data_IF_884061999492
#
_entry.id   IF_884061999492
#
_cell.length_a   1.000
_cell.length_b   1.000
_cell.length_c   1.000
_cell.angle_alpha   90.00
_cell.angle_beta   90.00
_cell.angle_gamma   90.00
#
_symmetry.space_group_name_H-M   'P 1'
#
loop_
_entity.id
_entity.type
_entity.pdbx_description
1 polymer ?
#
# COMPACT_ATOMS: atom_id res chain seq x y z
N UNK A 1 -25.97 -11.42 8.17
CA UNK A 1 -24.95 -11.25 9.28
C UNK A 1 -23.92 -11.24 8.78
N UNK A 2 -22.24 -9.85 9.27
CA UNK A 2 -21.02 -10.03 8.27
C UNK A 2 -20.18 -10.83 9.50
N UNK A 3 -20.25 -11.74 9.62
CA UNK A 3 -18.90 -12.26 10.40
C UNK A 3 -17.27 -11.68 10.05
N UNK A 4 -16.71 -10.99 10.57
CA UNK A 4 -15.34 -10.56 10.71
C UNK A 4 -14.48 -11.67 10.94
N UNK A 5 -13.86 -12.26 9.56
CA UNK A 5 -13.43 -13.18 9.41
C UNK A 5 -12.05 -13.21 9.95
N UNK A 6 -11.99 -13.41 11.47
CA UNK A 6 -10.75 -13.43 12.30
C UNK A 6 -10.05 -14.77 12.29
N UNK A 7 -8.37 -14.79 12.05
CA UNK A 7 -7.69 -15.81 12.30
C UNK A 7 -6.16 -15.14 12.15
N UNK A 8 -5.80 -16.36 12.80
CA UNK A 8 -4.15 -15.97 12.89
C UNK A 8 -3.15 -16.98 11.58
N UNK A 9 -1.90 -16.00 11.01
CA UNK A 9 -1.79 -16.32 10.45
C UNK A 9 0.11 -16.33 10.82
N UNK A 10 0.73 -17.91 10.80
CA UNK A 10 1.90 -17.38 10.50
C UNK A 10 2.92 -17.17 9.95
N UNK A 11 4.17 -16.85 9.92
CA UNK A 11 5.34 -16.29 8.85
C UNK A 11 5.17 -17.25 7.34
N UNK A 12 4.89 -18.53 7.30
CA UNK A 12 4.84 -19.15 6.40
C UNK A 12 3.75 -19.57 6.26
N UNK A 13 2.59 -18.54 6.32
CA UNK A 13 0.86 -18.76 5.94
C UNK A 13 0.09 -19.76 6.27
N UNK A 14 0.69 -20.64 7.52
CA UNK A 14 -0.22 -21.62 7.97
C UNK A 14 -0.80 -20.58 9.22
N UNK A 15 -2.40 -21.47 9.19
CA UNK A 15 -3.49 -20.57 10.03
C UNK A 15 -3.43 -21.42 11.45
N UNK A 16 -2.94 -20.69 11.93
CA UNK A 16 -2.92 -21.06 13.62
C UNK A 16 -4.16 -21.17 14.39
N UNK A 17 -5.02 -20.36 14.08
CA UNK A 17 -6.29 -20.16 14.80
C UNK A 17 -7.28 -19.74 13.78
N UNK A 18 -8.72 -19.73 13.63
CA UNK A 18 -10.08 -19.31 13.30
C UNK A 18 -10.95 -18.95 14.67
N UNK A 19 -10.50 -18.15 14.85
CA UNK A 19 -11.29 -17.26 16.04
C UNK A 19 -13.00 -17.06 15.52
N UNK A 20 -13.92 -16.86 16.78
CA UNK A 20 -15.00 -16.75 16.44
C UNK A 20 -16.38 -18.02 16.47
N UNK A 21 -17.19 -17.59 15.93
CA UNK A 21 -18.26 -16.25 15.57
C UNK A 21 -18.14 -14.92 16.61
N UNK A 22 -18.07 -13.87 15.91
CA UNK A 22 -18.60 -12.72 16.73
C UNK A 22 -19.42 -11.99 16.26
N UNK A 23 -20.09 -10.93 17.00
CA UNK A 23 -20.84 -9.91 16.59
C UNK A 23 -20.40 -8.77 15.48
N UNK A 24 -20.97 -8.56 14.50
CA UNK A 24 -20.48 -7.42 13.43
C UNK A 24 -20.07 -6.43 14.44
N UNK A 25 -20.66 -6.14 15.20
CA UNK A 25 -19.84 -4.66 16.40
C UNK A 25 -18.87 -5.29 16.94
N UNK A 26 -18.06 -6.06 17.23
CA UNK A 26 -17.17 -6.69 18.22
C UNK A 26 -16.01 -6.70 17.03
N UNK A 27 -14.62 -5.04 17.32
CA UNK A 27 -13.81 -4.96 16.72
C UNK A 27 -12.51 -6.04 17.33
N UNK A 28 -11.67 -6.02 16.25
CA UNK A 28 -10.83 -6.96 16.63
C UNK A 28 -9.66 -6.99 17.43
N UNK A 29 -9.59 -5.80 17.99
CA UNK A 29 -8.92 -5.51 19.20
C UNK A 29 -10.00 -6.15 20.32
N UNK A 30 -10.84 -5.64 20.86
CA UNK A 30 -11.76 -6.87 21.63
C UNK A 30 -11.92 -7.98 21.59
N UNK A 31 -11.68 -9.07 19.93
CA UNK A 31 -11.66 -9.95 19.94
C UNK A 31 -10.40 -10.74 20.36
N UNK A 32 -9.16 -9.88 20.54
CA UNK A 32 -8.25 -10.59 20.89
C UNK A 32 -7.73 -10.20 22.60
N UNK A 33 -8.65 -9.36 22.42
CA UNK A 33 -8.13 -8.95 23.97
C UNK A 33 -9.04 -10.18 25.08
N UNK A 34 -10.16 -10.60 23.99
CA UNK A 34 -11.06 -11.57 24.92
C UNK A 34 -10.20 -12.79 24.97
N UNK A 35 -9.13 -13.02 23.68
CA UNK A 35 -8.33 -14.88 23.48
C UNK A 35 -7.33 -14.50 24.75
N UNK A 36 -6.30 -12.89 24.60
CA UNK A 36 -5.30 -13.14 25.69
C UNK A 36 -6.35 -13.68 27.14
N UNK A 37 -7.17 -12.87 27.49
CA UNK A 37 -7.80 -12.94 28.84
C UNK A 37 -8.08 -14.50 28.86
N UNK A 38 -8.20 -15.57 27.87
CA UNK A 38 -9.03 -16.96 27.88
C UNK A 38 -7.57 -17.69 27.80
N UNK A 39 -7.24 -18.57 29.18
CA UNK A 39 -5.72 -19.13 29.52
C UNK A 39 -5.83 -20.26 28.54
N UNK A 40 -6.96 -21.05 27.60
CA UNK A 40 -7.15 -22.14 26.88
C UNK A 40 -7.54 -21.96 25.90
N UNK A 41 -7.12 -20.91 25.76
CA UNK A 41 -6.73 -20.36 24.66
C UNK A 41 -5.79 -20.44 23.31
N UNK A 42 -5.86 -20.46 21.92
CA UNK A 42 -4.79 -20.71 21.08
C UNK A 42 -3.66 -19.68 21.48
N UNK A 43 -4.41 -18.81 21.30
CA UNK A 43 -3.50 -17.47 21.31
C UNK A 43 -2.46 -17.49 22.71
N UNK A 44 -3.08 -18.21 24.13
CA UNK A 44 -2.15 -18.75 25.40
C UNK A 44 -1.59 -19.71 24.85
N UNK A 45 -1.63 -20.75 24.81
CA UNK A 45 -1.29 -22.16 24.77
C UNK A 45 -0.25 -22.26 23.51
N UNK A 46 -0.42 -21.60 21.96
CA UNK A 46 0.23 -21.81 21.20
C UNK A 46 1.88 -20.60 20.96
N UNK A 47 1.72 -19.66 21.48
CA UNK A 47 2.52 -18.34 21.35
C UNK A 47 3.43 -18.11 22.46
N UNK A 48 4.38 -17.89 22.72
CA UNK A 48 5.51 -17.80 23.63
C UNK A 48 5.50 -16.10 23.93
N UNK A 49 6.44 -16.01 25.24
CA UNK A 49 6.69 -14.24 25.01
C UNK A 49 8.31 -13.93 24.33
N UNK A 50 8.04 -12.87 23.62
CA UNK A 50 8.71 -12.75 22.73
C UNK A 50 8.12 -12.77 21.83
N UNK A 51 7.38 -13.95 21.38
CA UNK A 51 6.82 -13.60 19.82
C UNK A 51 6.49 -12.31 19.47
N UNK A 52 6.55 -12.26 17.81
CA UNK A 52 6.17 -10.82 16.91
C UNK A 52 4.92 -11.16 16.38
N UNK A 53 3.89 -10.03 16.84
CA UNK A 53 2.66 -9.72 16.33
C UNK A 53 2.84 -8.98 15.14
N UNK A 54 2.31 -8.84 13.91
CA UNK A 54 2.02 -7.80 13.52
C UNK A 54 0.74 -7.88 12.88
N UNK A 55 0.38 -6.45 13.27
CA UNK A 55 -1.04 -6.03 13.28
C UNK A 55 -1.42 -5.02 12.45
N UNK A 56 -2.91 -4.96 12.18
CA UNK A 56 -3.23 -3.78 11.19
C UNK A 56 -3.56 -2.86 12.38
N UNK A 57 -3.72 -1.89 11.87
CA UNK A 57 -4.22 -0.34 12.85
C UNK A 57 -5.78 -0.51 13.61
N UNK A 58 -6.56 -1.28 13.28
CA UNK A 58 -7.54 -1.17 13.69
C UNK A 58 -7.20 -2.25 15.46
N UNK A 59 -6.40 -3.21 15.34
CA UNK A 59 -5.93 -3.35 16.50
C UNK A 59 -4.96 -2.68 17.68
N UNK A 60 -5.21 -1.26 17.55
CA UNK A 60 -4.43 -0.23 18.06
C UNK A 60 -4.97 -0.32 19.44
N UNK A 61 -5.81 -0.71 20.44
CA UNK A 61 -6.29 -0.78 21.47
C UNK A 61 -5.74 -2.08 22.64
N UNK A 62 -5.94 -3.19 21.85
CA UNK A 62 -5.29 -4.44 22.09
C UNK A 62 -3.21 -4.18 22.34
N UNK A 63 -2.45 -3.09 21.54
CA UNK A 63 -0.77 -2.81 21.51
C UNK A 63 -0.54 -3.71 22.99
N UNK A 64 -0.97 -2.28 24.53
CA UNK A 64 -0.40 -2.27 25.34
C UNK A 64 -1.00 -3.73 26.45
N UNK A 65 -1.34 -4.40 26.10
CA UNK A 65 -2.54 -5.68 26.83
C UNK A 65 -1.24 -6.88 26.26
N UNK A 66 -1.02 -6.92 24.76
CA UNK A 66 -0.02 -7.57 23.80
C UNK A 66 1.20 -7.79 24.91
N UNK A 67 1.78 -6.49 25.00
CA UNK A 67 3.12 -6.22 25.30
C UNK A 67 3.23 -6.78 26.94
N UNK A 68 2.35 -6.44 27.68
CA UNK A 68 1.68 -6.87 29.06
C UNK A 68 1.86 -8.28 29.35
N UNK A 69 1.72 -9.15 28.24
CA UNK A 69 1.62 -10.57 27.83
C UNK A 69 2.51 -11.04 27.49
N UNK A 70 4.34 -10.12 27.59
CA UNK A 70 5.01 -10.19 26.94
C UNK A 70 5.49 -10.57 25.56
N UNK A 71 4.36 -10.23 24.49
CA UNK A 71 4.63 -10.19 23.23
C UNK A 71 5.12 -8.97 22.72
N UNK A 72 6.24 -9.31 21.41
CA UNK A 72 6.61 -8.02 20.68
C UNK A 72 5.18 -7.30 19.72
N UNK A 73 4.70 -6.52 20.07
CA UNK A 73 3.24 -6.05 18.85
C UNK A 73 3.80 -4.82 18.00
N UNK A 74 3.98 -4.92 16.67
CA UNK A 74 4.05 -3.80 16.13
C UNK A 74 2.66 -3.81 15.02
N UNK A 75 2.01 -2.43 15.00
CA UNK A 75 1.67 -1.91 13.73
C UNK A 75 1.54 -0.86 13.01
N UNK A 76 1.10 -0.60 12.05
CA UNK A 76 1.36 0.79 11.78
C UNK A 76 1.14 1.97 12.09
N UNK A 77 1.75 3.25 12.34
CA UNK A 77 1.60 4.39 12.69
C UNK A 77 0.11 5.30 12.88
N UNK A 78 -0.36 5.69 13.94
CA UNK A 78 -1.69 6.48 13.66
C UNK A 78 -1.90 8.20 13.94
N UNK A 79 -2.15 9.17 13.35
CA UNK A 79 -2.22 10.07 13.45
C UNK A 79 -2.54 10.60 14.54
N UNK A 80 -1.28 11.61 15.24
CA UNK A 80 -2.44 12.38 16.37
C UNK A 80 -3.66 13.43 16.08
N UNK A 81 -4.06 13.87 17.02
CA UNK A 81 -5.06 15.01 16.77
C UNK A 81 -4.35 15.81 16.66
N UNK A 82 -4.78 16.58 15.23
CA UNK A 82 -4.66 17.81 14.23
C UNK A 82 -3.59 17.38 13.41
N UNK A 83 -2.70 16.52 13.22
CA UNK A 83 -1.98 15.84 12.13
C UNK A 83 -2.73 15.48 10.76
N UNK A 84 -2.20 15.44 10.08
CA UNK A 84 -2.72 15.43 8.46
C UNK A 84 -1.73 14.46 7.96
N UNK A 85 -0.71 13.94 7.95
CA UNK A 85 0.52 13.17 7.63
C UNK A 85 1.39 12.79 8.43
N UNK A 86 1.73 11.58 8.65
CA UNK A 86 2.74 11.05 9.07
C UNK A 86 4.28 11.48 8.61
N UNK A 87 5.13 11.72 9.67
CA UNK A 87 6.33 12.43 9.44
C UNK A 87 7.06 11.42 9.13
N UNK A 88 7.98 11.60 8.43
CA UNK A 88 9.00 10.39 7.60
C UNK A 88 9.67 9.18 8.16
N UNK A 89 10.07 9.14 9.81
CA UNK A 89 9.78 8.33 10.52
C UNK A 89 9.37 7.60 10.77
N UNK A 90 7.90 7.96 11.38
CA UNK A 90 6.61 7.00 11.54
C UNK A 90 5.86 6.46 10.41
N UNK A 91 6.25 7.01 9.16
CA UNK A 91 5.83 6.46 7.78
C UNK A 91 6.48 5.66 7.35
N UNK A 92 8.01 5.32 7.61
CA UNK A 92 9.12 4.66 7.49
C UNK A 92 8.69 3.32 8.26
N UNK A 93 8.46 3.48 9.79
CA UNK A 93 8.21 2.66 10.29
C UNK A 93 6.81 1.29 9.91
N UNK A 94 5.91 2.36 9.78
CA UNK A 94 4.65 1.57 9.12
C UNK A 94 4.82 0.89 7.92
N UNK A 95 5.79 1.21 7.02
CA UNK A 95 6.10 0.43 5.67
C UNK A 95 6.64 -1.21 6.23
N UNK A 96 7.46 -0.93 7.29
CA UNK A 96 7.82 -2.17 7.69
C UNK A 96 7.17 -3.09 8.51
N UNK A 97 5.86 -2.64 9.16
CA UNK A 97 4.85 -3.55 9.50
C UNK A 97 4.08 -3.79 8.25
N UNK A 98 3.82 -3.06 6.84
CA UNK A 98 3.03 -3.08 6.15
C UNK A 98 4.25 -4.14 4.73
N UNK A 99 5.56 -4.39 5.04
CA UNK A 99 6.01 -5.10 4.55
C UNK A 99 5.73 -6.46 4.39
N UNK A 100 5.70 -6.91 6.13
CA UNK A 100 5.74 -8.22 6.62
C UNK A 100 4.41 -8.53 6.32
N UNK A 101 3.40 -7.68 6.13
CA UNK A 101 1.92 -8.08 6.98
C UNK A 101 1.27 -8.74 5.76
N UNK A 102 1.94 -8.71 4.07
CA UNK A 102 2.17 -9.62 3.02
C UNK A 102 1.75 -11.10 2.75
N UNK A 103 2.06 -11.72 3.75
CA UNK A 103 1.49 -13.29 4.47
C UNK A 103 0.02 -13.82 4.32
N UNK A 104 -0.49 -12.12 5.39
CA UNK A 104 -1.96 -12.29 5.80
C UNK A 104 -2.71 -12.07 4.27
N UNK A 105 -2.49 -11.41 3.48
CA UNK A 105 -2.85 -10.69 2.18
C UNK A 105 -3.09 -11.67 1.35
N UNK A 106 -2.03 -12.98 1.16
CA UNK A 106 -1.74 -13.99 0.25
C UNK A 106 -2.79 -15.08 1.23
N UNK A 107 -2.47 -15.14 2.24
CA UNK A 107 -4.09 -16.56 3.13
C UNK A 107 -5.24 -16.03 2.59
N UNK A 108 -5.56 -14.76 2.67
CA UNK A 108 -6.92 -14.14 2.78
C UNK A 108 -7.06 -14.42 1.39
N UNK A 109 -6.25 -14.32 0.63
CA UNK A 109 -6.59 -14.01 -1.27
C UNK A 109 -6.67 -15.67 -1.79
N UNK A 110 -5.80 -16.84 -1.17
CA UNK A 110 -6.25 -18.52 -1.06
C UNK A 110 -7.82 -18.83 -0.12
N UNK A 111 -8.30 -17.90 1.02
CA UNK A 111 -9.42 -18.26 1.36
C UNK A 111 -11.06 -17.48 0.34
N UNK A 112 -10.55 -16.64 0.24
CA UNK A 112 -11.79 -15.95 -1.14
C UNK A 112 -11.47 -16.39 -2.52
N UNK A 113 -10.47 -16.84 -2.75
CA UNK A 113 -10.39 -17.70 -4.10
C UNK A 113 -11.11 -19.07 -4.05
N UNK A 114 -10.83 -20.05 -3.18
CA UNK A 114 -11.33 -21.39 -3.38
C UNK A 114 -12.60 -21.40 -2.87
N UNK A 115 -12.42 -20.84 -1.50
CA UNK A 115 -13.76 -20.82 -1.07
C UNK A 115 -14.71 -19.72 -1.64
N UNK A 116 -15.17 -20.01 -2.53
CA UNK A 116 -16.31 -18.61 -3.05
C UNK A 116 -17.17 -18.45 -2.40
N UNK A 117 -18.15 -19.54 -1.15
CA UNK A 117 -18.97 -19.37 -0.12
C UNK A 117 -18.69 -18.31 0.66
N UNK A 118 -17.76 -17.54 0.99
CA UNK A 118 -16.79 -17.09 1.89
C UNK A 118 -16.99 -14.80 1.33
N UNK A 119 -17.28 -15.20 0.06
CA UNK A 119 -17.43 -13.97 -1.26
C UNK A 119 -18.48 -13.16 -1.12
N UNK A 120 -19.73 -14.36 -0.71
CA UNK A 120 -21.24 -13.83 -0.54
C UNK A 120 -21.12 -13.51 0.47
N UNK A 121 -22.62 -12.55 0.67
CA UNK A 121 -23.38 -12.41 2.12
C UNK A 121 -24.25 -13.60 1.96
N UNK A 122 -24.12 -14.37 3.67
CA UNK A 122 -24.63 -15.92 4.01
C UNK A 122 -26.07 -15.55 4.33
N UNK A 123 -26.46 -17.13 3.93
CA UNK A 123 -28.11 -17.10 3.96
C UNK A 123 -27.43 -17.46 5.63
N UNK A 124 -28.71 -16.83 6.19
CA UNK A 124 -29.21 -17.14 7.78
C UNK A 124 -29.32 -18.82 8.28
N UNK A 125 -30.00 -19.50 7.35
CA UNK A 125 -29.95 -20.94 7.59
C UNK A 125 -28.72 -21.08 7.40
N UNK A 126 -27.88 -21.47 6.64
CA UNK A 126 -26.32 -21.46 6.42
C UNK A 126 -25.61 -21.38 7.41
N UNK A 127 -25.67 -20.06 8.21
CA UNK A 127 -24.60 -19.10 9.26
C UNK A 127 -24.82 -20.21 10.10
N UNK A 128 -25.34 -21.18 11.01
CA UNK A 128 -24.94 -22.18 12.08
C UNK A 128 -24.20 -23.03 11.55
N UNK A 129 -23.45 -22.93 10.40
CA UNK A 129 -22.48 -24.20 10.37
C UNK A 129 -21.36 -22.69 9.75
N UNK A 130 -21.47 -22.04 9.23
CA UNK A 130 -19.85 -21.26 8.97
C UNK A 130 -19.16 -21.27 9.84
N UNK A 131 -18.90 -21.39 10.97
CA UNK A 131 -17.74 -21.66 12.07
C UNK A 131 -17.04 -22.47 11.31
N UNK A 132 -17.93 -23.83 11.25
CA UNK A 132 -17.31 -25.14 11.19
C UNK A 132 -16.90 -25.17 9.74
N UNK A 133 -17.89 -24.41 8.39
CA UNK A 133 -17.36 -24.33 7.20
C UNK A 133 -16.06 -23.61 6.98
N UNK A 134 -16.09 -22.85 8.07
CA UNK A 134 -14.85 -21.82 8.19
C UNK A 134 -13.19 -22.29 8.63
N UNK A 135 -13.28 -23.27 9.77
CA UNK A 135 -12.51 -24.06 10.41
C UNK A 135 -11.95 -25.17 9.35
N UNK A 136 -12.62 -25.84 9.03
CA UNK A 136 -13.01 -26.66 7.49
C UNK A 136 -12.03 -25.90 6.54
N UNK A 137 -12.53 -24.98 6.02
CA UNK A 137 -11.38 -24.30 5.24
C UNK A 137 -10.34 -23.95 5.38
N UNK A 138 -10.35 -23.38 6.71
CA UNK A 138 -8.96 -23.17 7.33
C UNK A 138 -7.84 -24.62 7.02
N UNK A 139 -8.21 -25.31 7.78
CA UNK A 139 -7.85 -26.72 7.61
C UNK A 139 -7.11 -27.36 6.23
N UNK A 140 -8.51 -27.57 5.31
CA UNK A 140 -8.23 -27.58 3.67
C UNK A 140 -6.78 -26.86 3.57
N UNK A 141 -7.14 -25.38 3.65
CA UNK A 141 -5.86 -24.85 3.06
C UNK A 141 -4.61 -24.72 3.78
N UNK A 142 -4.12 -25.54 5.29
CA UNK A 142 -3.25 -25.75 6.08
C UNK A 142 -2.47 -26.76 5.45
N UNK A 143 -3.64 -27.62 4.93
CA UNK A 143 -3.34 -29.08 4.60
C UNK A 143 -2.80 -29.42 2.83
N UNK A 144 -3.47 -28.59 1.89
CA UNK A 144 -2.91 -28.49 0.49
C UNK A 144 -2.18 -27.56 -0.32
N UNK A 145 -2.14 -26.01 0.59
CA UNK A 145 -1.42 -25.25 -0.08
C UNK A 145 0.01 -25.06 0.02
N UNK A 146 1.04 -24.79 -0.85
CA UNK A 146 2.33 -25.27 -0.16
C UNK A 146 2.69 -23.78 0.52
N UNK A 147 3.74 -23.91 1.26
CA UNK A 147 4.20 -22.61 2.20
C UNK A 147 4.09 -21.51 1.47
N UNK A 148 4.12 -20.44 2.29
CA UNK A 148 4.45 -19.46 1.75
C UNK A 148 6.26 -18.95 2.02
N UNK A 149 6.80 -18.96 0.36
CA UNK A 149 8.33 -18.56 0.92
C UNK A 149 8.57 -17.04 1.01
N UNK A 150 9.59 -16.28 0.99
CA UNK A 150 10.06 -15.36 0.62
C UNK A 150 10.16 -15.40 -0.96
N UNK A 151 9.99 -14.09 -1.58
CA UNK A 151 10.24 -13.80 -3.13
C UNK A 151 11.94 -13.74 -2.91
N UNK A 152 12.41 -14.15 -4.63
CA UNK A 152 13.99 -14.03 -4.20
C UNK A 152 14.26 -12.51 -3.48
N UNK A 153 14.32 -11.37 -3.93
CA UNK A 153 14.29 -10.12 -3.99
C UNK A 153 14.11 -9.77 -2.48
N UNK A 154 13.22 -10.71 -1.94
CA UNK A 154 13.36 -10.21 -0.20
C UNK A 154 14.43 -9.79 0.73
N UNK A 155 15.68 -10.35 0.53
CA UNK A 155 16.49 -9.83 1.37
C UNK A 155 17.11 -8.40 0.77
N UNK A 156 16.99 -8.25 -0.37
CA UNK A 156 17.63 -6.85 -1.05
C UNK A 156 16.75 -6.10 -0.67
N UNK A 157 15.30 -6.45 -0.65
CA UNK A 157 13.87 -5.11 -0.43
C UNK A 157 14.27 -5.02 1.46
N UNK A 158 14.77 -5.81 2.55
CA UNK A 158 15.03 -5.64 3.40
C UNK A 158 15.85 -5.17 4.16
N UNK A 159 16.93 -5.23 2.88
CA UNK A 159 18.45 -4.37 3.28
C UNK A 159 18.16 -2.35 2.63
N UNK A 160 17.65 -2.52 1.36
CA UNK A 160 16.97 -1.31 1.54
C UNK A 160 16.25 -0.62 2.28
N UNK A 161 14.96 -1.57 2.96
CA UNK A 161 14.43 -0.91 3.99
C UNK A 161 15.02 -0.33 5.32
N UNK A 162 16.19 -1.26 5.86
CA UNK A 162 16.84 -0.53 6.45
C UNK A 162 18.13 0.39 6.56
N UNK A 163 18.56 0.04 5.74
CA UNK A 163 19.28 1.58 5.31
C UNK A 163 18.72 3.09 5.34
N UNK A 164 17.45 3.11 4.45
CA UNK A 164 16.43 4.06 4.18
C UNK A 164 15.54 4.31 5.50
N UNK A 165 15.59 3.33 6.92
CA UNK A 165 14.68 3.84 7.66
C UNK A 165 15.20 5.03 9.14
N UNK A 166 16.03 5.56 8.89
CA UNK A 166 16.69 6.49 9.62
C UNK A 166 16.51 8.05 8.85
N UNK A 167 16.41 7.95 7.93
CA UNK A 167 16.93 8.72 6.50
C UNK A 167 15.66 9.75 7.00
N UNK A 168 15.86 11.15 6.62
CA UNK A 168 14.91 12.25 6.75
C UNK A 168 14.95 12.23 5.21
N UNK A 169 13.46 12.66 4.88
CA UNK A 169 13.02 13.25 3.62
C UNK A 169 13.25 14.60 3.47
N UNK A 170 14.28 15.08 3.31
CA UNK A 170 14.52 16.53 2.25
C UNK A 170 14.35 17.35 1.66
N UNK A 171 13.59 16.33 0.48
CA UNK A 171 12.63 16.95 -0.15
C UNK A 171 11.44 17.31 0.20
N UNK A 172 10.38 16.13 1.31
CA UNK A 172 9.75 16.91 1.87
C UNK A 172 9.52 17.77 2.87
N UNK A 173 10.60 18.19 3.73
CA UNK A 173 11.09 19.33 4.43
C UNK A 173 11.22 20.51 3.39
N UNK A 174 11.79 20.65 2.43
CA UNK A 174 11.71 21.65 1.34
C UNK A 174 9.92 21.71 0.82
N UNK A 175 9.65 20.81 0.28
CA UNK A 175 7.93 21.45 -0.74
C UNK A 175 7.01 21.92 0.89
N UNK A 176 7.34 21.56 2.19
CA UNK A 176 6.63 22.39 3.44
C UNK A 176 7.03 23.46 3.50
N UNK A 177 8.09 23.70 3.63
CA UNK A 177 8.89 25.02 4.12
C UNK A 177 8.51 26.15 3.01
N UNK A 178 8.90 25.70 1.44
CA UNK A 178 8.85 26.63 0.03
C UNK A 178 6.79 27.10 0.41
N UNK A 179 6.27 25.90 0.82
CA UNK A 179 4.80 26.17 0.68
C UNK A 179 4.12 25.64 -0.84
N UNK A 180 4.78 24.94 -1.40
CA UNK A 180 5.23 24.26 -3.13
C UNK A 180 3.42 24.03 -3.15
N UNK A 181 2.60 23.45 -2.35
CA UNK A 181 1.33 22.93 -2.62
C UNK A 181 0.66 24.44 -2.81
N UNK A 182 0.92 25.47 -2.05
CA UNK A 182 -0.21 26.83 -2.62
C UNK A 182 0.70 27.88 -3.93
N UNK A 183 1.45 26.92 -4.02
CA UNK A 183 2.45 27.86 -5.51
C UNK A 183 1.17 27.78 -6.92
N UNK A 184 1.43 28.46 -7.68
CA UNK A 184 0.84 27.81 -8.63
C UNK A 184 1.59 27.87 -9.97
N UNK A 185 1.04 26.67 -10.74
CA UNK A 185 1.92 25.98 -11.47
C UNK A 185 0.71 25.33 -12.42
N UNK A 186 1.27 25.39 -13.71
CA UNK A 186 0.23 24.69 -15.00
C UNK A 186 0.26 23.15 -15.32
N UNK A 187 -0.37 22.74 -14.75
CA UNK A 187 -0.78 21.10 -14.77
C UNK A 187 -1.61 21.05 -16.32
N UNK A 188 -0.94 19.89 -16.88
CA UNK A 188 -1.54 19.37 -18.31
C UNK A 188 -1.92 17.54 -18.08
N UNK A 189 -3.02 16.79 -18.29
CA UNK A 189 -2.88 15.74 -17.83
C UNK A 189 -1.57 14.86 -18.30
N UNK A 190 -1.40 13.64 -17.31
CA UNK A 190 -0.07 12.99 -17.33
C UNK A 190 0.11 12.74 -18.87
N UNK A 191 -0.88 11.97 -19.97
CA UNK A 191 -0.91 11.39 -20.87
C UNK A 191 -0.85 12.34 -22.18
N UNK A 192 -0.77 14.15 -22.03
CA UNK A 192 -0.43 15.00 -22.67
C UNK A 192 0.98 14.67 -23.14
N UNK A 193 1.16 15.40 -24.70
CA UNK A 193 2.46 15.58 -25.36
C UNK A 193 3.74 16.09 -24.29
N UNK A 194 3.99 16.07 -23.68
CA UNK A 194 5.05 16.38 -22.71
C UNK A 194 6.44 16.37 -23.05
N UNK A 195 6.93 17.52 -24.34
CA UNK A 195 8.59 17.05 -24.11
C UNK A 195 9.54 17.04 -23.67
N UNK A 196 9.60 18.04 -22.58
CA UNK A 196 10.60 17.99 -21.19
C UNK A 196 10.51 16.70 -20.57
N UNK A 197 9.63 15.75 -20.36
CA UNK A 197 9.52 14.52 -19.96
C UNK A 197 9.89 13.15 -20.93
N UNK A 198 10.83 13.61 -21.84
CA UNK A 198 11.18 12.59 -23.29
C UNK A 198 12.59 11.56 -21.92
N UNK A 199 13.33 12.58 -21.77
CA UNK A 199 14.36 12.44 -20.73
C UNK A 199 13.72 11.93 -19.05
N UNK A 200 12.48 11.79 -19.41
CA UNK A 200 12.32 10.86 -17.77
C UNK A 200 12.86 9.18 -18.45
N UNK A 201 13.52 8.86 -17.00
CA UNK A 201 14.10 7.52 -17.04
C UNK A 201 12.67 5.99 -17.77
N UNK A 202 13.29 5.51 -18.25
CA UNK A 202 12.69 4.06 -18.85
C UNK A 202 13.14 3.64 -17.89
N UNK A 203 12.18 2.80 -17.03
CA UNK A 203 12.54 1.45 -15.81
C UNK A 203 11.78 0.63 -16.18
N UNK A 204 12.48 -0.62 -15.26
CA UNK A 204 11.96 -2.05 -15.93
C UNK A 204 10.65 -2.52 -14.86
N UNK A 205 9.81 -3.30 -15.13
CA UNK A 205 8.80 -3.55 -14.03
C UNK A 205 9.83 -3.99 -12.55
N UNK A 206 10.70 -4.88 -12.89
CA UNK A 206 12.01 -4.87 -11.74
C UNK A 206 11.91 -3.86 -10.54
N UNK A 207 12.80 -2.41 -11.35
CA UNK A 207 12.81 -1.88 -10.84
C UNK A 207 11.78 -0.68 -10.31
N UNK A 208 11.08 -0.77 -10.78
CA UNK A 208 9.25 -0.75 -10.15
C UNK A 208 9.19 -0.76 -8.93
N UNK A 209 8.95 -2.64 -8.66
CA UNK A 209 9.21 -3.68 -7.79
C UNK A 209 10.23 -3.17 -6.68
N UNK A 210 11.71 -2.38 -7.23
CA UNK A 210 12.72 -2.63 -5.95
C UNK A 210 12.06 -0.92 -5.58
N UNK A 211 11.89 0.60 -6.64
CA UNK A 211 11.15 1.27 -5.71
C UNK A 211 10.13 1.54 -4.63
N UNK A 212 9.05 0.72 -5.00
CA UNK A 212 7.93 -0.11 -4.06
C UNK A 212 7.94 -0.70 -2.58
N UNK A 213 9.35 -1.57 -3.01
CA UNK A 213 9.73 -3.20 -2.25
C UNK A 213 8.25 -3.76 -1.94
N UNK A 214 8.13 -4.23 -3.28
CA UNK A 214 7.16 -4.95 -3.40
C UNK A 214 6.26 -4.64 -4.83
N UNK A 215 4.82 -5.43 -4.51
CA UNK A 215 4.19 -5.29 -6.19
C UNK A 215 3.11 -4.46 -5.76
N UNK A 216 2.85 -3.87 -4.27
CA UNK A 216 1.13 -3.75 -3.68
C UNK A 216 0.90 -2.70 -4.55
N UNK A 217 2.14 -1.34 -4.40
CA UNK A 217 1.58 -0.39 -5.26
C UNK A 217 1.58 0.10 -6.73
N UNK A 218 2.75 -1.29 -7.46
CA UNK A 218 2.22 -1.25 -8.95
C UNK A 218 0.75 -1.26 -9.15
N UNK A 219 0.35 -2.51 -8.78
CA UNK A 219 -1.14 -3.01 -8.89
C UNK A 219 -2.22 -1.91 -8.46
N UNK A 220 -2.14 -1.35 -7.45
CA UNK A 220 -2.73 0.37 -7.28
C UNK A 220 -2.47 1.22 -8.50
N UNK A 221 -1.41 1.12 -8.56
CA UNK A 221 -0.57 2.24 -9.87
C UNK A 221 -1.85 1.63 -10.90
N UNK A 222 -1.97 1.08 -11.82
CA UNK A 222 -2.45 0.70 -12.54
C UNK A 222 -4.04 0.56 -12.43
N UNK A 223 -4.24 0.53 -11.30
CA UNK A 223 -5.59 0.76 -10.94
C UNK A 223 -6.09 2.53 -11.32
N UNK A 224 -5.19 3.05 -10.61
CA UNK A 224 -5.34 4.39 -10.61
C UNK A 224 -5.16 5.31 -12.12
N UNK A 225 -4.58 4.79 -12.79
CA UNK A 225 -4.52 5.27 -14.14
C UNK A 225 -5.74 4.79 -14.60
N UNK A 226 -6.22 3.22 -14.31
CA UNK A 226 -7.36 3.10 -15.32
C UNK A 226 -8.48 3.76 -14.84
N UNK A 227 -8.65 4.80 -13.82
CA UNK A 227 -9.37 5.87 -13.22
C UNK A 227 -9.32 6.49 -14.11
N UNK A 228 -8.21 6.79 -14.35
CA UNK A 228 -7.79 8.12 -15.25
C UNK A 228 -8.44 8.22 -16.77
N UNK A 229 -8.29 7.07 -17.44
CA UNK A 229 -8.60 6.82 -18.77
C UNK A 229 -9.90 6.44 -18.95
N UNK A 230 -10.75 6.27 -17.86
CA UNK A 230 -11.72 6.06 -18.23
C UNK A 230 -13.17 7.11 -18.59
N UNK A 231 -13.61 7.09 -19.47
CA UNK A 231 -14.42 8.15 -20.30
C UNK A 231 -15.65 8.76 -18.94
N UNK A 232 -15.54 8.52 -18.10
CA UNK A 232 -16.36 9.18 -17.15
C UNK A 232 -15.92 10.64 -16.75
N UNK A 233 -14.37 10.60 -16.56
CA UNK A 233 -13.65 11.55 -16.79
C UNK A 233 -13.95 12.64 -15.43
N UNK A 234 -13.78 12.05 -14.45
CA UNK A 234 -14.06 11.81 -12.91
C UNK A 234 -12.52 12.23 -12.09
N UNK A 235 -12.00 11.63 -12.89
CA UNK A 235 -10.42 11.50 -12.35
C UNK A 235 -9.42 12.07 -13.16
N UNK A 236 -8.52 12.41 -12.91
CA UNK A 236 -7.56 12.91 -13.57
C UNK A 236 -5.74 13.02 -12.77
N UNK A 237 -5.08 12.35 -13.66
CA UNK A 237 -3.45 12.26 -13.03
C UNK A 237 -2.79 13.97 -14.19
N UNK A 238 -2.61 14.29 -13.30
CA UNK A 238 -1.95 15.64 -14.09
C UNK A 238 -0.18 16.19 -13.62
N UNK A 239 0.66 16.93 -14.03
CA UNK A 239 1.76 17.29 -13.64
C UNK A 239 2.33 18.10 -14.54
N UNK A 240 3.51 19.16 -14.08
CA UNK A 240 3.77 20.22 -14.82
C UNK A 240 4.28 20.21 -15.76
N UNK A 241 3.79 21.19 -16.77
CA UNK A 241 4.08 20.91 -18.23
C UNK A 241 5.72 21.77 -18.43
N UNK A 242 6.05 22.28 -17.14
CA UNK A 242 7.38 22.69 -17.28
C UNK A 242 7.99 22.69 -16.17
N UNK A 243 9.48 22.03 -16.70
CA UNK A 243 10.80 21.57 -15.63
C UNK A 243 10.65 23.08 -14.27
N UNK A 244 10.41 23.05 -13.35
CA UNK A 244 11.60 24.07 -12.00
C UNK A 244 12.84 23.39 -11.82
N UNK A 245 13.74 23.99 -12.50
CA UNK A 245 15.07 23.76 -12.82
C UNK A 245 15.95 24.05 -11.09
N UNK A 246 15.04 25.40 -10.58
CA UNK A 246 15.40 26.01 -9.42
C UNK A 246 15.48 25.25 -8.21
N UNK A 247 16.17 24.48 -7.95
CA UNK A 247 15.93 23.18 -7.32
C UNK A 247 17.01 23.68 -6.24
N UNK A 248 16.70 24.00 -4.82
CA UNK A 248 17.66 24.22 -3.53
C UNK A 248 18.86 23.33 -3.40
N UNK A 249 20.33 23.44 -3.48
CA UNK A 249 21.59 22.79 -3.05
C UNK A 249 21.13 21.40 -2.57
N UNK A 250 20.48 21.84 -1.42
CA UNK A 250 20.79 20.28 -0.71
C UNK A 250 19.52 19.35 -0.97
N UNK A 251 18.97 19.90 -2.15
CA UNK A 251 18.18 18.47 -2.76
C UNK A 251 19.82 17.98 -3.77
N UNK A 252 20.56 18.43 -3.97
CA UNK A 252 21.69 17.89 -4.80
C UNK A 252 22.16 19.05 -5.85
N UNK A 253 22.72 18.87 -7.02
CA UNK A 253 22.99 19.21 -7.98
C UNK A 253 22.55 18.84 -9.04
N UNK A 254 22.06 19.69 -10.23
CA UNK A 254 21.43 18.80 -11.47
C UNK A 254 20.14 18.23 -11.83
N UNK A 255 19.98 18.53 -10.39
CA UNK A 255 18.17 17.90 -10.40
C UNK A 255 17.03 18.83 -11.28
N UNK A 256 16.05 18.45 -11.25
CA UNK A 256 14.68 19.21 -11.70
C UNK A 256 13.66 18.83 -10.68
N UNK A 257 12.65 19.53 -10.54
CA UNK A 257 11.87 18.90 -9.65
C UNK A 257 10.22 18.83 -10.52
N UNK A 258 9.92 17.27 -10.71
CA UNK A 258 8.37 17.42 -11.35
C UNK A 258 7.20 17.14 -10.03
N UNK A 259 6.14 17.83 -10.28
CA UNK A 259 4.94 18.10 -9.76
C UNK A 259 3.87 17.52 -10.21
N UNK A 260 3.32 16.34 -9.71
CA UNK A 260 2.39 15.89 -9.85
C UNK A 260 0.38 16.35 -8.65
N UNK A 261 -0.31 16.00 -9.53
CA UNK A 261 -1.10 15.98 -8.34
C UNK A 261 -2.35 15.09 -9.19
N UNK A 262 -3.08 14.15 -7.65
CA UNK A 262 -4.03 13.24 -8.42
C UNK A 262 -5.29 13.36 -7.52
N UNK A 263 -5.96 13.14 -7.96
CA UNK A 263 -7.48 12.98 -7.01
C UNK A 263 -7.55 11.90 -6.35
N UNK A 264 -8.40 12.07 -5.17
CA UNK A 264 -8.97 11.13 -4.14
C UNK A 264 -9.87 10.28 -5.10
N UNK A 265 -9.42 8.70 -5.25
CA UNK A 265 -10.69 8.16 -5.51
C UNK A 265 -11.87 7.78 -4.57
N UNK A 266 -11.63 8.01 -3.22
CA UNK A 266 -12.51 7.97 -2.38
C UNK A 266 -13.20 8.80 -1.14
N UNK A 267 -12.49 10.21 -1.78
CA UNK A 267 -13.24 11.68 -1.86
C UNK A 267 -13.05 12.47 -2.70
N UNK A 268 -14.05 13.09 -3.18
CA UNK A 268 -14.39 14.10 -4.56
C UNK A 268 -13.67 15.32 -4.38
N UNK A 269 -13.51 15.61 -3.18
CA UNK A 269 -12.91 17.25 -3.00
C UNK A 269 -11.24 16.75 -2.55
N UNK A 270 -10.65 15.76 -2.48
CA UNK A 270 -9.22 15.68 -1.84
C UNK A 270 -8.72 15.78 -3.32
N UNK A 271 -7.35 16.00 -3.17
CA UNK A 271 -6.30 16.06 -4.14
C UNK A 271 -5.40 15.55 -3.79
N UNK A 272 -4.43 15.08 -4.07
CA UNK A 272 -3.05 15.13 -3.75
C UNK A 272 -1.63 15.38 -4.41
N UNK A 273 -0.70 15.81 -3.86
CA UNK A 273 0.23 16.85 -4.48
C UNK A 273 1.39 15.71 -4.88
N UNK A 274 2.04 15.71 -5.41
CA UNK A 274 2.98 14.12 -5.64
C UNK A 274 4.50 15.18 -6.15
N UNK A 275 5.88 14.66 -5.73
CA UNK A 275 7.09 15.83 -5.80
C UNK A 275 8.38 14.34 -6.35
N UNK A 276 8.86 15.11 -7.11
CA UNK A 276 9.46 13.92 -7.40
C UNK A 276 11.04 14.93 -7.95
N UNK A 277 12.01 13.99 -7.36
CA UNK A 277 13.51 14.74 -7.64
C UNK A 277 13.91 13.78 -8.71
N UNK A 278 14.70 14.26 -9.83
CA UNK A 278 15.25 13.81 -10.81
C UNK A 278 16.74 14.30 -11.51
N UNK A 279 17.77 13.33 -11.28
CA UNK A 279 18.92 13.77 -11.94
C UNK A 279 18.84 14.17 -13.62
N UNK A 280 19.21 15.52 -13.93
CA UNK A 280 19.71 15.19 -15.30
C UNK A 280 21.50 14.57 -15.51
N UNK A 281 21.63 14.14 -14.47
CA UNK A 281 23.15 13.19 -14.81
C UNK A 281 22.65 11.70 -16.02
N UNK A 282 23.57 12.03 -16.97
CA UNK A 282 23.89 11.21 -18.46
C UNK A 282 24.27 9.67 -17.51
N UNK A 283 24.97 9.67 -16.69
CA UNK A 283 25.95 8.59 -16.01
C UNK A 283 24.83 7.34 -15.74
N UNK A 284 23.24 8.31 -14.80
CA UNK A 284 22.40 7.31 -14.11
C UNK A 284 21.15 6.85 -14.95
N UNK A 285 21.21 7.75 -16.24
CA UNK A 285 19.92 7.56 -16.98
C UNK A 285 19.35 6.60 -17.11
N UNK A 286 17.81 6.54 -17.58
CA UNK A 286 17.42 5.21 -17.80
C UNK A 286 17.34 3.93 -16.64
N UNK A 287 18.07 4.61 -15.17
CA UNK A 287 18.24 3.51 -14.20
C UNK A 287 17.39 4.43 -12.98
N UNK A 288 17.03 3.20 -11.76
CA UNK A 288 16.46 3.79 -10.99
C UNK A 288 16.89 4.84 -10.07
N UNK A 289 18.04 5.03 -10.13
CA UNK A 289 19.25 6.03 -9.68
C UNK A 289 18.92 7.59 -10.50
N UNK A 290 17.90 7.25 -11.16
CA UNK A 290 17.81 9.24 -11.79
C UNK A 290 16.83 9.53 -11.25
N UNK A 291 15.89 8.37 -10.14
CA UNK A 291 14.86 9.17 -9.23
C UNK A 291 15.40 9.12 -7.89
N UNK A 292 16.21 10.31 -7.69
CA UNK A 292 16.83 11.12 -6.40
C UNK A 292 15.93 11.06 -5.48
N UNK A 293 14.61 11.32 -5.36
CA UNK A 293 13.99 11.64 -4.15
C UNK A 293 12.53 11.55 -4.46
N UNK A 294 11.84 11.92 -3.83
CA UNK A 294 9.76 11.63 -3.91
C UNK A 294 9.32 11.85 -2.49
N UNK A 295 8.37 12.75 -2.60
CA UNK A 295 7.47 12.90 -1.57
C UNK A 295 6.08 13.44 -1.79
N UNK A 296 4.61 12.89 -1.30
CA UNK A 296 3.41 13.23 -1.37
C UNK A 296 2.68 13.86 -0.58
N UNK A 297 1.84 14.87 -0.62
CA UNK A 297 0.72 15.17 0.45
C UNK A 297 -0.19 13.67 1.28
N UNK A 298 -0.12 12.84 0.84
CA UNK A 298 -1.14 11.28 1.40
C UNK A 298 -0.59 10.80 2.72
N UNK A 299 -0.96 10.99 3.60
CA UNK A 299 -0.89 10.28 4.86
C UNK A 299 0.86 10.16 5.49
N UNK A 300 0.56 8.73 4.25
CA UNK A 300 2.60 7.87 4.21
C UNK A 300 3.21 8.81 3.77
N UNK A 301 3.15 9.49 2.61
CA UNK A 301 3.60 10.46 1.59
C UNK A 301 4.98 11.20 1.63
N UNK A 302 5.61 11.32 2.96
CA UNK A 302 6.59 11.42 3.42
C UNK A 302 8.20 10.73 3.43
N UNK A 303 7.52 8.99 3.53
CA UNK A 303 8.29 8.00 3.80
C UNK A 303 9.44 8.01 2.76
N UNK A 304 10.77 7.31 3.00
CA UNK A 304 11.62 7.30 2.09
C UNK A 304 12.05 5.46 1.93
N UNK A 305 11.45 4.77 2.93
CA UNK A 305 10.86 3.54 2.56
C UNK A 305 10.34 2.99 1.57
N UNK A 306 10.39 2.63 0.26
CA UNK A 306 9.40 2.37 -0.58
C UNK A 306 8.66 3.77 -1.04
N UNK A 307 7.52 3.74 -1.99
CA UNK A 307 6.96 4.82 -2.29
C UNK A 307 5.80 4.83 -2.14
N UNK A 308 4.39 5.31 -1.76
CA UNK A 308 3.05 5.78 -1.72
C UNK A 308 2.52 4.89 -3.56
N UNK A 309 1.06 4.73 -3.54
CA UNK A 309 0.37 4.50 -4.57
C UNK A 309 0.40 5.93 -5.52
N UNK A 310 0.63 6.87 -5.50
CA UNK A 310 0.11 8.12 -5.83
C UNK A 310 1.74 8.42 -6.66
N UNK A 311 2.78 8.02 -5.96
CA UNK A 311 3.95 8.34 -6.22
C UNK A 311 4.50 7.13 -7.61
N UNK A 312 3.98 5.99 -6.82
CA UNK A 312 4.04 4.75 -8.18
C UNK A 312 3.19 4.92 -9.21
N UNK A 313 2.21 5.71 -9.53
CA UNK A 313 1.38 5.80 -10.27
C UNK A 313 2.17 6.56 -11.86
N UNK A 314 2.60 7.96 -10.62
CA UNK A 314 3.60 8.68 -12.25
C UNK A 314 4.20 8.24 -12.25
N UNK A 315 5.33 7.53 -11.57
CA UNK A 315 6.23 6.69 -11.84
C UNK A 315 6.73 6.18 -13.02
N UNK A 316 5.66 5.07 -12.48
CA UNK A 316 5.02 3.90 -13.51
C UNK A 316 4.51 4.63 -14.73
N UNK A 317 3.71 5.18 -14.90
CA UNK A 317 3.00 5.51 -16.08
C UNK A 317 3.87 6.36 -16.84
N UNK A 318 5.20 7.33 -16.53
CA UNK A 318 6.22 7.95 -17.55
C UNK A 318 7.43 7.20 -17.94
N UNK A 319 7.60 6.04 -16.79
CA UNK A 319 8.98 5.63 -17.10
C UNK A 319 8.60 3.78 -17.53
N UNK A 320 7.13 3.58 -17.43
CA UNK A 320 6.73 2.46 -18.18
C UNK A 320 5.25 2.22 -18.83
N UNK A 321 4.61 2.86 -18.34
CA UNK A 321 3.20 2.34 -18.82
C UNK A 321 3.10 3.62 -20.43
N UNK A 322 3.45 4.59 -20.68
CA UNK A 322 2.94 4.88 -21.86
C UNK A 322 4.38 4.41 -23.13
N UNK A 323 5.08 3.66 -22.50
CA UNK A 323 5.78 2.86 -23.56
C UNK A 323 4.93 1.28 -24.07
N UNK A 324 3.99 0.97 -22.97
CA UNK A 324 3.47 -0.04 -23.30
C UNK A 324 1.60 -0.14 -23.69
N UNK A 325 1.30 -0.61 -23.93
CA UNK A 325 -0.53 -0.61 -24.57
C UNK A 325 -1.15 -1.00 -23.26
N UNK A 326 -1.40 -0.06 -22.45
CA UNK A 326 -1.68 0.22 -20.96
C UNK A 326 -3.44 0.15 -21.66
N UNK A 327 -4.15 -0.38 -20.81
CA UNK A 327 -5.78 -0.27 -20.86
C UNK A 327 -6.02 -0.77 -19.42
N UNK A 328 -7.55 -0.17 -19.22
CA UNK A 328 -7.96 -0.09 -17.93
C UNK A 328 -8.14 -1.19 -17.34
N UNK A 329 -8.16 -1.63 -16.50
CA UNK A 329 -7.90 -2.86 -15.44
C UNK A 329 -10.06 -3.33 -15.71
N UNK A 330 -10.78 -4.00 -15.79
CA UNK A 330 -12.07 -4.79 -16.44
C UNK A 330 -12.35 -3.57 -17.33
N UNK A 331 -12.27 -3.26 -18.07
CA UNK A 331 -12.52 -2.28 -19.47
C UNK A 331 -13.93 -2.59 -19.88
N UNK A 332 -13.95 -4.46 -20.24
CA UNK A 332 -14.76 -5.25 -20.68
C UNK A 332 -15.89 -4.93 -19.56
N UNK A 333 -16.43 -4.19 -18.44
CA UNK A 333 -17.42 -4.34 -17.76
C UNK A 333 -17.81 -2.28 -18.07
N UNK A 334 -17.01 -1.80 -18.78
CA UNK A 334 -17.43 -0.61 -18.67
C UNK A 334 -18.73 -0.08 -19.82
N UNK A 335 -19.12 -1.56 -20.79
CA UNK A 335 -20.02 -1.09 -21.81
C UNK A 335 -21.07 -2.20 -21.10
N UNK A 336 -20.64 -2.91 -20.07
CA UNK A 336 -21.75 -4.19 -19.87
C UNK A 336 -23.31 -3.51 -19.79
N UNK A 337 -23.80 -2.39 -19.04
CA UNK A 337 -24.90 -1.80 -19.00
C UNK A 337 -25.49 -0.79 -20.43
N UNK A 338 -24.92 -0.45 -21.39
CA UNK A 338 -24.87 -0.16 -22.62
C UNK A 338 -25.54 -0.95 -23.40
N UNK A 339 -25.47 -2.04 -23.41
CA UNK A 339 -26.27 -3.57 -24.25
C UNK A 339 -27.86 -3.23 -23.55
N UNK A 340 -28.37 -3.01 -23.07
CA UNK A 340 -29.86 -2.48 -22.24
C UNK A 340 -30.64 -1.59 -22.23
N UNK A 341 -30.00 -0.50 -22.84
CA UNK A 341 -30.72 1.14 -23.39
C UNK A 341 -31.07 0.80 -25.10
N UNK A 342 -31.31 -0.39 -25.39
CA UNK A 342 -31.44 0.10 -27.10
C UNK A 342 -33.26 -0.77 -27.39
#
# INVERSE_FOLDING_TARGET
MTITRNYQVSCDGHIVDCLGPYKATTNDASITSLNLCNEESCLRSFFRRGDIFILDRGFRDVINELQRYGFVAHMPESLLENEHQLTTQQANRSRFVTMCRWVVEVVNGRVKRDFRLFRHVFNNRAALHLKNDFRISCALINKFHVVIENPPEALEYVRIAKDRLSLENHLATYVEQANLNRRRVNFQMINSNNPHLDRFPQLTITDLKRLALGTYQLKQATSYYGEHIRQTGIYSIEVNNTLDDDVPLILGLNNYLLRGRIKSRHVNSRTYHTYLLISKDDAVANTLDTIVGYCCSCLIGKRTVGCCAYIMTIVWYLSWGRYNDVTAPASALDNFFQEYDE
#
